data_IF_413986762496
#
_entry.id   IF_413986762496
#
_cell.length_a   1.000
_cell.length_b   1.000
_cell.length_c   1.000
_cell.angle_alpha   90.00
_cell.angle_beta   90.00
_cell.angle_gamma   90.00
#
_symmetry.space_group_name_H-M   'P 1'
#
loop_
_entity.id
_entity.type
_entity.pdbx_description
1 polymer ?
#
# COMPACT_ATOMS: atom_id res chain seq x y z
N UNK A 1 5.67 -15.76 -9.98
CA UNK A 1 5.69 -15.06 -9.68
C UNK A 1 6.09 -13.93 -10.86
N UNK A 2 7.46 -14.74 -11.72
CA UNK A 2 7.85 -13.74 -13.07
C UNK A 2 6.81 -13.23 -13.98
N UNK A 3 5.12 -14.21 -13.87
CA UNK A 3 4.57 -13.66 -14.95
C UNK A 3 3.40 -12.66 -14.75
N UNK A 4 3.87 -12.10 -13.21
CA UNK A 4 2.66 -10.75 -13.09
C UNK A 4 3.79 -9.43 -12.93
N UNK A 5 5.42 -9.80 -13.19
CA UNK A 5 5.78 -8.37 -13.14
C UNK A 5 5.93 -7.21 -13.78
N UNK A 6 4.84 -7.71 -14.88
CA UNK A 6 4.97 -6.33 -16.06
C UNK A 6 3.13 -6.12 -15.08
N UNK A 7 2.42 -6.45 -14.55
CA UNK A 7 1.60 -6.01 -13.62
C UNK A 7 1.67 -5.18 -12.16
N UNK A 8 3.15 -5.62 -11.61
CA UNK A 8 3.34 -5.30 -10.16
C UNK A 8 3.03 -3.57 -10.27
N UNK A 9 2.35 -3.03 -9.69
CA UNK A 9 2.45 -1.30 -9.30
C UNK A 9 3.21 -1.42 -8.13
N UNK A 10 3.14 -1.68 -7.03
CA UNK A 10 4.00 -1.66 -5.91
C UNK A 10 4.80 -2.93 -5.37
N UNK A 11 5.58 -3.19 -4.29
CA UNK A 11 6.40 -4.30 -4.31
C UNK A 11 7.06 -4.02 -3.22
N UNK A 12 7.35 -4.60 -1.93
CA UNK A 12 8.26 -4.36 -1.14
C UNK A 12 8.07 -4.98 -0.12
N UNK A 13 8.99 -5.72 0.79
CA UNK A 13 9.17 -5.62 2.34
C UNK A 13 8.86 -4.33 3.35
N UNK A 14 8.11 -4.98 4.31
CA UNK A 14 8.35 -3.90 5.72
C UNK A 14 9.04 -4.35 6.80
N UNK A 15 10.00 -3.34 7.24
CA UNK A 15 10.76 -3.63 8.03
C UNK A 15 10.59 -3.24 9.60
N UNK A 16 11.45 -3.85 10.56
CA UNK A 16 11.11 -3.55 11.94
C UNK A 16 11.78 -1.97 12.06
N UNK A 17 11.37 -1.29 13.40
CA UNK A 17 11.82 -0.38 13.57
C UNK A 17 13.16 0.12 13.45
N UNK A 18 14.16 -0.47 13.51
CA UNK A 18 15.71 -0.40 12.97
C UNK A 18 16.06 -0.32 11.57
N UNK A 19 14.92 -1.50 10.80
CA UNK A 19 15.42 -1.52 9.51
C UNK A 19 16.06 -2.81 9.47
N UNK A 20 16.14 -3.32 10.59
CA UNK A 20 17.18 -4.70 10.39
C UNK A 20 16.73 -6.32 10.21
N UNK A 21 15.23 -6.17 10.33
CA UNK A 21 14.42 -7.61 9.99
C UNK A 21 12.95 -7.08 8.71
N UNK A 22 12.90 -8.18 8.22
CA UNK A 22 11.44 -8.47 7.03
C UNK A 22 10.75 -8.34 8.22
N UNK A 23 9.04 -7.70 8.07
CA UNK A 23 7.96 -7.75 9.34
C UNK A 23 6.76 -8.11 8.17
N UNK A 24 6.60 -8.48 7.06
CA UNK A 24 6.18 -8.67 6.10
C UNK A 24 6.41 -7.75 4.26
N UNK A 25 5.05 -8.25 3.91
CA UNK A 25 5.04 -7.50 2.48
C UNK A 25 4.29 -7.09 2.00
N UNK A 26 4.09 -6.28 1.27
CA UNK A 26 3.02 -5.52 0.45
C UNK A 26 3.30 -5.68 -1.16
N UNK A 27 1.91 -6.07 -1.63
CA UNK A 27 2.21 -6.23 -3.34
C UNK A 27 0.63 -5.85 -3.46
N UNK A 28 0.99 -4.42 -4.83
CA UNK A 28 -0.74 -3.91 -5.35
C UNK A 28 -0.41 -4.56 -6.85
N UNK A 29 -0.75 -4.84 -7.31
CA UNK A 29 -0.72 -6.03 -8.58
C UNK A 29 -2.27 -5.75 -9.54
N UNK A 30 -1.91 -5.14 -10.89
CA UNK A 30 -3.03 -4.88 -11.83
C UNK A 30 -3.63 -6.52 -11.94
N UNK A 31 -5.07 -6.53 -11.83
CA UNK A 31 -5.43 -7.97 -11.94
C UNK A 31 -6.72 -7.84 -12.35
N UNK A 32 -7.38 -8.69 -13.24
CA UNK A 32 -8.93 -8.74 -13.80
C UNK A 32 -10.00 -8.83 -13.00
N UNK A 33 -9.85 -9.54 -11.48
CA UNK A 33 -10.86 -9.90 -10.66
C UNK A 33 -10.15 -10.61 -9.47
N UNK A 34 -10.43 -10.91 -8.40
CA UNK A 34 -10.62 -11.44 -7.12
C UNK A 34 -9.82 -12.65 -7.31
N UNK A 35 -10.57 -13.47 -8.02
CA UNK A 35 -9.99 -15.14 -8.02
C UNK A 35 -8.19 -15.05 -8.58
N UNK A 36 -8.17 -13.96 -9.54
CA UNK A 36 -6.63 -13.33 -9.96
C UNK A 36 -5.71 -12.95 -8.75
N UNK A 37 -6.10 -12.33 -7.93
CA UNK A 37 -5.69 -11.86 -6.82
C UNK A 37 -5.55 -13.13 -5.83
N UNK A 38 -6.58 -14.04 -5.20
CA UNK A 38 -6.17 -14.80 -4.39
C UNK A 38 -5.34 -15.83 -5.10
N UNK A 39 -5.13 -16.19 -6.61
CA UNK A 39 -4.30 -17.29 -7.15
C UNK A 39 -2.58 -16.42 -6.63
N UNK A 40 -2.44 -14.88 -7.18
CA UNK A 40 -1.44 -14.43 -6.99
C UNK A 40 -1.04 -14.64 -5.35
N UNK A 41 -1.87 -13.95 -4.23
CA UNK A 41 -1.26 -14.43 -3.13
C UNK A 41 -1.06 -15.72 -2.56
N UNK A 42 -1.81 -17.04 -3.22
CA UNK A 42 -1.67 -18.35 -2.72
C UNK A 42 -0.28 -19.01 -3.42
N UNK A 43 0.48 -18.00 -4.76
CA UNK A 43 1.89 -18.51 -5.39
C UNK A 43 2.56 -17.50 -4.66
N UNK A 44 2.33 -16.82 -4.04
CA UNK A 44 3.72 -15.66 -3.40
C UNK A 44 4.49 -16.87 -2.60
N UNK A 45 5.83 -17.43 -2.92
CA UNK A 45 6.83 -17.87 -2.38
C UNK A 45 7.08 -17.93 -1.15
N UNK A 46 6.95 -16.78 -0.13
CA UNK A 46 6.83 -16.70 1.28
C UNK A 46 5.81 -17.37 1.80
N UNK A 47 4.44 -16.94 1.51
CA UNK A 47 3.41 -17.87 1.78
C UNK A 47 3.55 -19.21 1.89
N UNK A 48 3.70 -19.69 0.52
CA UNK A 48 4.02 -21.25 1.08
C UNK A 48 5.54 -21.61 1.32
N UNK A 49 5.79 -20.99 1.49
CA UNK A 49 7.42 -21.28 2.39
C UNK A 49 6.58 -21.38 4.25
N UNK A 50 5.86 -20.87 4.26
CA UNK A 50 4.55 -20.70 5.65
C UNK A 50 5.53 -19.91 6.27
N UNK A 51 6.29 -18.15 6.26
CA UNK A 51 6.84 -17.50 6.38
C UNK A 51 5.96 -16.15 7.13
N UNK A 52 4.73 -16.38 6.34
CA UNK A 52 3.61 -15.37 6.62
C UNK A 52 2.63 -16.20 7.55
N UNK A 53 2.44 -15.55 8.50
CA UNK A 53 1.21 -15.88 9.62
C UNK A 53 -0.09 -15.77 8.89
N UNK A 54 -0.45 -14.58 8.21
CA UNK A 54 -1.46 -14.29 7.72
C UNK A 54 -0.96 -13.38 6.45
N UNK A 55 -2.06 -13.32 5.76
CA UNK A 55 -2.69 -12.83 4.07
C UNK A 55 -3.34 -12.29 4.11
N UNK A 56 -4.13 -10.46 3.79
CA UNK A 56 -4.92 -9.89 3.70
C UNK A 56 -4.97 -9.95 2.02
N UNK A 57 -6.56 -10.00 1.27
CA UNK A 57 -6.62 -9.87 -0.13
C UNK A 57 -7.63 -8.72 0.06
N UNK A 58 -7.01 -7.80 -0.30
CA UNK A 58 -8.25 -6.41 -1.04
C UNK A 58 -8.34 -6.26 -2.23
N UNK A 59 -9.00 -5.15 -2.95
CA UNK A 59 -9.29 -4.71 -4.13
C UNK A 59 -8.85 -3.05 -3.47
N UNK A 60 -8.26 -2.66 -4.36
CA UNK A 60 -7.29 -1.41 -4.29
C UNK A 60 -7.82 -0.46 -5.86
N UNK A 61 -8.12 1.35 -5.62
CA UNK A 61 -8.39 1.86 -6.56
C UNK A 61 -7.02 2.59 -6.16
N UNK A 62 -5.92 2.80 -7.44
CA UNK A 62 -4.72 3.09 -7.42
C UNK A 62 -4.99 5.23 -7.58
N UNK A 63 -5.28 6.17 -6.68
CA UNK A 63 -5.53 7.41 -7.46
C UNK A 63 -3.91 8.19 -7.06
N UNK A 64 -2.89 7.53 -6.65
CA UNK A 64 -1.41 8.52 -7.30
C UNK A 64 -0.45 7.50 -7.23
N UNK A 65 0.04 7.15 -8.60
CA UNK A 65 1.66 6.91 -8.64
C UNK A 65 2.57 8.22 -9.32
N UNK A 66 3.91 7.25 -8.74
CA UNK A 66 5.26 8.34 -9.41
C UNK A 66 6.47 7.64 -8.75
N UNK A 67 7.13 7.85 -9.49
CA UNK A 67 8.53 7.55 -8.64
C UNK A 67 8.99 8.27 -7.99
N UNK A 68 10.20 7.89 -6.84
CA UNK A 68 10.05 8.58 -5.80
C UNK A 68 10.92 9.46 -6.16
N UNK A 69 10.93 10.66 -5.26
CA UNK A 69 11.84 12.23 -5.75
C UNK A 69 13.72 11.56 -5.66
N UNK A 70 14.04 11.89 -6.84
CA UNK A 70 15.21 11.81 -6.73
C UNK A 70 16.39 12.33 -5.45
N UNK A 71 16.96 11.05 -5.00
CA UNK A 71 17.84 12.08 -3.66
C UNK A 71 17.25 11.23 -2.42
N UNK A 72 15.95 10.53 -2.30
CA UNK A 72 15.31 10.31 -0.90
C UNK A 72 16.20 8.75 -1.10
N UNK A 73 16.93 8.77 0.37
CA UNK A 73 17.57 7.57 0.61
C UNK A 73 16.77 5.94 0.67
N UNK A 74 17.37 5.28 0.13
CA UNK A 74 16.26 3.85 -0.08
C UNK A 74 15.34 3.69 1.11
N UNK A 75 16.25 3.87 2.51
CA UNK A 75 15.37 3.31 4.14
C UNK A 75 14.62 4.45 4.15
N UNK A 76 14.76 5.69 3.74
CA UNK A 76 14.12 6.44 4.17
C UNK A 76 12.44 6.51 3.85
N UNK A 77 11.74 5.55 2.96
CA UNK A 77 10.14 5.27 2.75
C UNK A 77 9.44 4.53 3.61
N UNK A 78 8.19 4.82 3.66
CA UNK A 78 7.44 4.09 4.74
C UNK A 78 6.07 4.09 4.27
N UNK A 79 5.76 2.66 4.75
CA UNK A 79 3.96 1.95 3.91
C UNK A 79 3.59 2.50 4.98
N UNK A 80 2.22 3.69 4.77
CA UNK A 80 1.13 3.69 5.99
C UNK A 80 0.20 2.90 5.61
N UNK A 81 -0.73 2.56 6.19
CA UNK A 81 -1.89 1.76 5.86
C UNK A 81 -3.15 1.95 7.28
N UNK A 82 -4.05 2.20 6.22
CA UNK A 82 -5.22 2.09 7.73
C UNK A 82 -6.85 1.46 7.15
N UNK A 83 -7.47 1.41 7.99
CA UNK A 83 -8.57 0.46 7.86
C UNK A 83 -9.24 0.84 8.51
N UNK A 84 -10.95 1.33 7.73
CA UNK A 84 -12.38 2.10 8.66
C UNK A 84 -13.60 0.66 8.43
N UNK A 85 -14.29 0.60 8.71
CA UNK A 85 -16.08 0.29 8.07
C UNK A 85 -16.18 0.85 7.09
N UNK A 86 -16.68 0.31 6.29
CA UNK A 86 -17.45 0.53 4.70
C UNK A 86 -17.97 1.92 4.99
N UNK A 87 -17.67 2.75 3.89
CA UNK A 87 -18.25 4.31 4.25
C UNK A 87 -18.39 4.52 2.29
N UNK A 88 -19.90 4.34 2.10
CA UNK A 88 -20.11 4.83 0.48
C UNK A 88 -19.35 6.75 0.22
N UNK A 89 -18.48 6.22 -0.99
CA UNK A 89 -17.91 7.86 -0.96
C UNK A 89 -17.91 7.72 -2.36
N UNK A 90 -17.81 9.01 -3.20
CA UNK A 90 -16.89 9.12 -4.30
C UNK A 90 -15.65 9.04 -4.72
N UNK A 91 -15.10 7.79 -5.32
CA UNK A 91 -13.59 7.94 -5.51
C UNK A 91 -13.26 9.14 -6.36
N UNK A 92 -12.03 9.81 -5.67
CA UNK A 92 -11.53 11.32 -6.60
C UNK A 92 -11.14 11.04 -7.52
N UNK A 93 -11.15 11.63 -9.17
CA UNK A 93 -10.26 11.68 -10.10
C UNK A 93 -8.53 11.18 -9.59
N UNK A 94 -8.15 10.67 -10.51
CA UNK A 94 -6.60 10.70 -10.13
C UNK A 94 -5.89 11.89 -10.06
N UNK A 95 -5.04 12.05 -9.43
CA UNK A 95 -3.88 13.55 -9.33
C UNK A 95 -4.18 14.31 -8.27
N UNK A 96 -5.47 13.73 -7.33
CA UNK A 96 -5.57 14.35 -5.55
C UNK A 96 -4.97 13.99 -4.82
N UNK A 97 -3.59 14.30 -4.81
CA UNK A 97 -2.71 13.27 -3.78
C UNK A 97 -2.37 14.95 -2.93
N UNK A 98 -1.58 14.47 -1.61
CA UNK A 98 -0.97 15.84 -1.27
C UNK A 98 0.89 15.46 -1.56
N UNK A 99 1.41 16.33 -1.96
CA UNK A 99 2.87 16.57 -1.67
C UNK A 99 3.54 16.04 -2.63
N UNK A 100 4.88 16.17 -3.01
CA UNK A 100 5.90 15.86 -3.45
C UNK A 100 6.77 14.64 -2.79
N UNK A 101 6.17 14.24 -1.36
CA UNK A 101 6.78 13.18 -0.33
C UNK A 101 6.03 11.69 -0.30
N UNK A 102 4.69 11.81 -1.38
CA UNK A 102 3.71 11.02 -1.26
C UNK A 102 4.14 10.32 -2.73
N UNK A 103 4.66 8.55 -2.89
CA UNK A 103 4.98 7.94 -4.00
C UNK A 103 4.17 7.13 -4.64
N UNK A 104 2.75 7.44 -4.08
CA UNK A 104 1.82 6.02 -3.73
C UNK A 104 0.53 6.21 -3.01
N UNK A 105 -0.08 6.13 -3.87
CA UNK A 105 -1.75 6.39 -2.59
C UNK A 105 -2.48 5.48 -3.37
N UNK A 106 -3.39 4.20 -2.85
CA UNK A 106 -4.58 3.22 -3.20
C UNK A 106 -5.52 3.66 -1.71
N UNK A 107 -6.67 3.65 -2.38
CA UNK A 107 -7.88 3.14 -1.34
C UNK A 107 -8.60 2.42 -1.78
N UNK A 108 -8.51 1.55 -0.50
CA UNK A 108 -8.97 0.31 -0.73
C UNK A 108 -10.59 0.27 -0.17
N UNK A 109 -11.28 -0.67 -1.26
CA UNK A 109 -12.58 -0.64 -1.84
C UNK A 109 -13.30 -2.24 -1.41
N UNK A 110 -14.50 -2.02 -1.42
CA UNK A 110 -15.26 -3.32 -1.25
C UNK A 110 -15.19 -3.84 -2.88
N UNK A 111 -15.79 -5.00 -3.04
CA UNK A 111 -15.81 -5.78 -4.56
C UNK A 111 -16.64 -5.08 -5.33
N UNK A 112 -17.55 -4.14 -5.48
CA UNK A 112 -18.13 -3.53 -6.34
C UNK A 112 -17.65 -2.08 -6.61
N UNK A 113 -16.96 -1.47 -5.55
CA UNK A 113 -16.35 -0.27 -5.24
C UNK A 113 -17.09 1.08 -4.84
N UNK A 114 -18.16 0.43 -4.27
CA UNK A 114 -19.47 1.24 -4.22
C UNK A 114 -18.87 2.11 -2.54
N UNK A 115 -18.14 1.30 -1.91
CA UNK A 115 -17.63 1.87 -0.41
C UNK A 115 -15.76 1.77 -0.37
N UNK A 116 -15.51 2.65 0.51
CA UNK A 116 -14.03 2.89 0.52
C UNK A 116 -13.93 2.08 1.97
N UNK A 117 -12.95 0.92 2.18
CA UNK A 117 -12.38 0.85 3.49
C UNK A 117 -11.05 0.62 4.12
N UNK A 118 -10.66 1.60 3.30
CA UNK A 118 -8.95 1.86 4.46
C UNK A 118 -8.53 2.42 2.55
N UNK A 119 -6.76 2.60 3.02
CA UNK A 119 -5.66 3.34 2.46
C UNK A 119 -4.30 2.47 2.34
N UNK A 120 -3.72 2.58 0.92
CA UNK A 120 -2.28 1.83 1.47
C UNK A 120 -1.35 3.23 0.67
N UNK A 121 -0.67 3.68 1.29
CA UNK A 121 0.66 4.31 0.37
C UNK A 121 2.02 4.79 1.48
N UNK A 122 3.23 5.35 0.18
CA UNK A 122 3.98 4.92 0.47
C UNK A 122 4.25 6.53 0.34
N UNK A 123 5.26 6.86 1.45
CA UNK A 123 6.03 8.07 1.49
C UNK A 123 7.40 8.16 1.64
N UNK A 124 8.28 8.84 1.62
CA UNK A 124 9.70 9.32 1.46
C UNK A 124 9.80 9.55 2.84
N UNK A 125 9.59 9.59 3.60
CA UNK A 125 9.45 9.79 5.12
C UNK A 125 9.49 8.48 6.00
N UNK A 126 10.15 9.34 7.44
CA UNK A 126 9.96 8.59 8.33
C UNK A 126 8.73 7.63 9.01
N UNK A 127 8.17 6.84 9.48
CA UNK A 127 6.75 6.48 10.13
C UNK A 127 6.38 7.06 10.46
N UNK A 128 6.54 7.77 11.82
CA UNK A 128 5.88 8.66 12.05
C UNK A 128 5.47 10.05 11.53
N UNK A 129 6.36 10.61 10.28
CA UNK A 129 6.14 11.88 9.75
C UNK A 129 5.15 11.30 8.48
N UNK A 130 5.32 9.72 7.81
CA UNK A 130 4.49 9.28 6.93
C UNK A 130 2.89 9.56 7.30
N UNK A 131 3.30 8.99 8.51
CA UNK A 131 1.44 8.97 9.11
C UNK A 131 1.06 10.33 9.00
N UNK A 132 1.62 10.91 9.31
CA UNK A 132 1.06 12.79 9.40
C UNK A 132 1.35 13.23 7.99
N UNK A 133 1.60 13.23 6.99
CA UNK A 133 1.72 13.64 5.96
C UNK A 133 0.35 12.53 4.97
N UNK A 134 -0.20 11.19 5.47
CA UNK A 134 -1.21 10.76 4.71
C UNK A 134 -2.27 10.94 5.61
N UNK A 135 -2.29 11.00 6.86
CA UNK A 135 -3.88 11.68 7.14
C UNK A 135 -4.82 12.01 6.95
N UNK A 136 -4.43 13.37 6.11
CA UNK A 136 -5.42 14.31 5.96
C UNK A 136 -6.63 13.79 4.43
N UNK A 137 -5.66 12.31 4.18
CA UNK A 137 -6.14 11.92 2.83
C UNK A 137 -6.83 10.51 3.53
N UNK A 138 -6.45 9.69 4.56
CA UNK A 138 -7.46 8.97 5.20
C UNK A 138 -8.44 9.36 6.05
N UNK A 139 -8.40 10.83 6.69
CA UNK A 139 -9.52 11.44 7.25
C UNK A 139 -10.79 11.51 6.52
N UNK A 140 -10.29 11.98 5.55
CA UNK A 140 -11.38 12.54 4.07
C UNK A 140 -11.87 11.27 3.52
N UNK A 141 -11.28 10.24 3.16
CA UNK A 141 -12.24 9.24 2.95
C UNK A 141 -12.72 8.37 3.98
N UNK A 142 -12.32 8.34 5.51
CA UNK A 142 -12.64 7.55 6.80
C UNK A 142 -13.57 8.28 6.64
N UNK A 143 -14.40 9.51 6.46
CA UNK A 143 -15.14 10.06 7.22
C UNK A 143 -14.78 10.51 8.96
N UNK A 144 -13.58 10.85 9.41
CA UNK A 144 -13.00 11.40 10.37
C UNK A 144 -11.93 10.69 10.90
N UNK A 145 -11.69 10.90 11.79
CA UNK A 145 -10.10 10.89 12.54
C UNK A 145 -10.29 9.08 12.25
N UNK A 146 -8.65 9.10 11.73
CA UNK A 146 -8.90 7.26 11.16
C UNK A 146 -7.67 7.14 11.80
N UNK A 147 -7.33 5.91 12.75
CA UNK A 147 -6.17 5.15 12.71
C UNK A 147 -5.39 4.52 11.91
N UNK A 148 -3.75 5.17 11.73
CA UNK A 148 -3.06 4.80 10.84
C UNK A 148 -2.04 3.93 11.07
N UNK A 149 -1.67 3.00 10.66
CA UNK A 149 0.17 2.12 10.89
C UNK A 149 0.95 2.47 10.16
N UNK A 150 1.94 3.22 10.19
CA UNK A 150 3.14 3.22 9.47
C UNK A 150 4.25 2.28 9.78
N UNK A 151 4.99 1.53 9.02
CA UNK A 151 6.45 0.70 8.71
C UNK A 151 7.33 1.15 8.16
N UNK A 152 8.64 1.20 8.35
CA UNK A 152 9.47 1.17 7.17
C UNK A 152 9.47 -0.11 5.94
N UNK A 153 9.64 0.83 5.32
CA UNK A 153 9.32 -0.18 3.95
C UNK A 153 10.35 0.18 2.43
N UNK A 154 10.61 -0.50 2.09
CA UNK A 154 11.79 -1.01 0.81
C UNK A 154 11.27 -1.33 -0.33
N UNK A 155 11.22 -0.36 -1.33
CA UNK A 155 11.01 -0.94 -2.71
C UNK A 155 11.47 -2.21 -3.19
N UNK A 156 10.85 -3.30 -3.63
CA UNK A 156 10.96 -4.70 -4.06
C UNK A 156 11.38 -4.80 -5.53
N UNK A 157 12.34 -5.24 -5.54
CA UNK A 157 12.54 -5.01 -7.34
C UNK A 157 13.90 -6.12 -7.56
N UNK A 158 14.06 -7.41 -8.18
CA UNK A 158 14.85 -7.66 -9.06
C UNK A 158 15.86 -6.34 -9.68
N UNK A 159 16.84 -5.95 -9.35
CA UNK A 159 17.61 -5.18 -10.21
C UNK A 159 18.42 -6.38 -10.98
#
# INVERSE_FOLDING_TARGET
MDRFADRLMLRGPTLSTDGAEHTGSVHVVDLANRAGAERFAAEEPYWQAGLYQDVTVARAVVLHQCEPADGLPADAAALVTGRWPARPGHLPPPGVVPGDQVSFVALLVDDDQSCTTGIVSVAGALPGEAARIVQPVADRFGGGPVALTAQRWARGGRR
#
